data_IF_205482040288
#
_entry.id   IF_205482040288
#
_cell.length_a   1.000
_cell.length_b   1.000
_cell.length_c   1.000
_cell.angle_alpha   90.00
_cell.angle_beta   90.00
_cell.angle_gamma   90.00
#
_symmetry.space_group_name_H-M   'P 1'
#
loop_
_entity.id
_entity.type
_entity.pdbx_description
1 polymer ?
#
# COMPACT_ATOMS: atom_id res chain seq x y z
N UNK A 1 28.07 54.80 10.16
CA UNK A 1 28.73 53.92 10.14
C UNK A 1 27.12 52.65 10.65
N UNK A 2 26.87 52.06 9.52
CA UNK A 2 25.76 51.32 9.72
C UNK A 2 26.02 49.57 8.87
N UNK A 3 26.37 48.53 9.92
CA UNK A 3 27.02 47.30 9.10
C UNK A 3 25.86 47.02 8.15
N UNK A 4 25.80 46.59 6.98
CA UNK A 4 25.13 45.83 6.01
C UNK A 4 25.32 44.63 6.50
N UNK A 5 24.30 43.63 6.88
CA UNK A 5 23.81 42.20 7.52
C UNK A 5 23.63 41.75 5.75
N UNK A 6 24.56 40.79 5.04
CA UNK A 6 23.99 40.23 4.03
C UNK A 6 23.93 38.83 4.30
N UNK A 7 22.89 38.47 4.89
CA UNK A 7 22.33 36.87 5.02
C UNK A 7 22.27 35.87 3.72
N UNK A 8 22.87 34.88 3.58
CA UNK A 8 23.49 33.93 2.92
C UNK A 8 22.23 33.53 2.47
N UNK A 9 21.46 33.02 1.21
CA UNK A 9 20.99 32.24 0.69
C UNK A 9 20.68 30.53 1.30
N UNK A 10 20.24 30.57 1.94
CA UNK A 10 19.50 29.07 2.50
C UNK A 10 19.59 27.52 1.16
N UNK A 11 20.14 26.63 1.60
CA UNK A 11 20.22 25.18 0.42
C UNK A 11 19.22 24.98 0.06
N UNK A 12 18.14 24.87 -0.98
CA UNK A 12 17.71 24.35 -0.87
C UNK A 12 17.47 22.63 -1.04
N UNK A 13 16.69 21.77 -0.17
CA UNK A 13 16.92 20.24 -0.25
C UNK A 13 16.85 20.04 -1.61
N UNK A 14 17.72 19.35 -2.53
CA UNK A 14 17.41 18.63 -3.79
C UNK A 14 16.55 17.48 -3.62
N UNK A 15 15.99 17.10 -5.10
CA UNK A 15 14.56 15.71 -4.67
C UNK A 15 15.75 14.66 -4.24
N UNK A 16 14.72 13.98 -3.45
CA UNK A 16 15.10 12.40 -2.87
C UNK A 16 15.21 11.95 -3.85
N UNK A 17 16.06 11.21 -4.11
CA UNK A 17 16.18 10.05 -5.82
C UNK A 17 15.30 8.80 -5.20
N UNK A 18 14.46 8.81 -5.78
CA UNK A 18 13.45 7.53 -5.68
C UNK A 18 14.40 6.22 -5.67
N UNK A 19 14.46 5.64 -5.04
CA UNK A 19 15.30 4.07 -4.93
C UNK A 19 14.60 3.36 -6.33
N UNK A 20 15.79 2.71 -6.96
CA UNK A 20 16.25 2.72 -8.32
C UNK A 20 15.15 1.33 -8.54
N UNK A 21 14.17 1.35 -9.66
CA UNK A 21 13.01 0.18 -10.05
C UNK A 21 13.52 -1.05 -10.83
N UNK A 22 13.48 -2.15 -9.77
CA UNK A 22 13.82 -3.62 -10.43
C UNK A 22 12.32 -4.28 -10.18
N UNK A 23 12.27 -4.07 -11.82
CA UNK A 23 11.37 -4.21 -12.28
C UNK A 23 11.24 -6.22 -12.44
N UNK A 24 9.79 -6.66 -12.16
CA UNK A 24 9.48 -7.91 -12.01
C UNK A 24 7.80 -8.51 -11.71
N UNK A 25 7.59 -7.88 -13.36
CA UNK A 25 6.05 -7.07 -13.61
C UNK A 25 5.11 -7.97 -14.53
N UNK A 26 5.49 -9.56 -14.39
CA UNK A 26 4.45 -10.69 -15.29
C UNK A 26 3.70 -11.78 -14.48
N UNK A 27 4.42 -12.02 -13.60
CA UNK A 27 3.58 -13.02 -12.59
C UNK A 27 2.41 -12.50 -11.84
N UNK A 28 3.17 -11.17 -10.89
CA UNK A 28 1.51 -10.99 -10.33
C UNK A 28 0.25 -10.74 -10.67
N UNK A 29 0.37 -10.01 -12.06
CA UNK A 29 -1.39 -9.89 -12.79
C UNK A 29 -1.88 -11.10 -12.94
N UNK A 30 -1.19 -12.33 -13.42
CA UNK A 30 -1.75 -13.70 -13.73
C UNK A 30 -2.54 -14.26 -12.13
N UNK A 31 -1.78 -14.22 -11.41
CA UNK A 31 -1.66 -14.56 -9.75
C UNK A 31 -2.58 -14.25 -9.63
N UNK A 32 -2.76 -12.61 -9.03
CA UNK A 32 -3.89 -12.03 -8.96
C UNK A 32 -5.17 -11.79 -9.09
N UNK A 33 -5.21 -12.51 -10.81
CA UNK A 33 -6.69 -12.36 -11.75
C UNK A 33 -7.19 -14.23 -11.33
N UNK A 34 -6.22 -15.16 -11.55
CA UNK A 34 -6.63 -16.38 -10.66
C UNK A 34 -7.00 -16.34 -9.25
N UNK A 35 -6.45 -15.81 -8.11
CA UNK A 35 -7.04 -15.13 -7.04
C UNK A 35 -8.51 -14.59 -6.63
N UNK A 36 -8.22 -13.63 -7.79
CA UNK A 36 -10.05 -12.81 -8.08
C UNK A 36 -11.37 -13.72 -8.36
N UNK A 37 -10.56 -14.57 -9.21
CA UNK A 37 -11.23 -15.79 -9.54
C UNK A 37 -12.28 -16.90 -8.70
N UNK A 38 -11.07 -17.48 -7.97
CA UNK A 38 -11.47 -18.43 -7.08
C UNK A 38 -12.11 -17.83 -5.79
N UNK A 39 -11.88 -16.49 -5.32
CA UNK A 39 -12.72 -15.79 -4.52
C UNK A 39 -13.98 -15.49 -4.74
N UNK A 40 -14.37 -14.53 -5.88
CA UNK A 40 -15.61 -14.64 -6.43
C UNK A 40 -16.45 -15.99 -6.59
N UNK A 41 -16.12 -17.06 -6.51
CA UNK A 41 -16.30 -18.89 -7.42
C UNK A 41 -17.20 -19.05 -5.93
N UNK A 42 -16.51 -19.05 -4.60
CA UNK A 42 -16.73 -18.76 -3.59
C UNK A 42 -18.05 -18.14 -3.09
N UNK A 43 -17.56 -16.70 -3.06
CA UNK A 43 -18.85 -16.04 -2.87
C UNK A 43 -20.21 -16.17 -3.55
N UNK A 44 -20.02 -16.66 -4.69
CA UNK A 44 -21.04 -17.21 -5.54
C UNK A 44 -22.11 -18.78 -5.10
N UNK A 45 -20.96 -19.79 -4.45
CA UNK A 45 -21.49 -20.71 -3.67
C UNK A 45 -22.38 -20.33 -2.57
N UNK A 46 -21.84 -19.80 -1.87
CA UNK A 46 -22.67 -19.11 -0.43
C UNK A 46 -23.80 -18.53 -1.14
N UNK A 47 -23.94 -17.45 -1.67
CA UNK A 47 -25.05 -17.03 -2.46
C UNK A 47 -26.01 -17.94 -2.83
N UNK A 48 -25.91 -18.75 -3.33
CA UNK A 48 -26.68 -19.74 -3.68
C UNK A 48 -27.37 -20.78 -2.55
N UNK A 49 -26.90 -20.54 -1.43
CA UNK A 49 -27.67 -20.91 0.05
C UNK A 49 -26.51 -21.61 0.82
N UNK A 50 -25.60 -22.12 1.14
CA UNK A 50 -24.40 -22.50 1.73
C UNK A 50 -24.00 -20.92 3.26
N UNK A 51 -24.71 -20.42 4.19
CA UNK A 51 -23.92 -19.81 4.70
C UNK A 51 -23.51 -20.23 5.78
N UNK A 52 -23.28 -21.47 6.32
CA UNK A 52 -22.27 -21.41 7.05
C UNK A 52 -21.34 -21.52 6.34
N UNK A 53 -20.75 -21.36 5.57
CA UNK A 53 -19.53 -20.73 4.52
C UNK A 53 -19.00 -19.86 4.60
N UNK A 54 -20.26 -18.97 5.17
CA UNK A 54 -19.49 -17.56 5.19
C UNK A 54 -18.51 -16.63 5.86
N UNK A 55 -18.56 -17.45 7.21
CA UNK A 55 -17.14 -17.28 8.34
C UNK A 55 -16.01 -17.88 7.73
N UNK A 56 -15.64 -18.85 6.45
CA UNK A 56 -14.57 -18.88 6.37
C UNK A 56 -14.76 -18.08 5.14
N UNK A 57 -15.25 -17.57 4.28
CA UNK A 57 -14.98 -16.37 3.56
C UNK A 57 -14.52 -15.04 4.12
N UNK A 58 -15.10 -14.88 5.03
CA UNK A 58 -14.56 -13.56 6.11
C UNK A 58 -13.50 -13.89 7.02
N UNK A 59 -12.89 -14.76 7.35
CA UNK A 59 -11.81 -15.36 7.45
C UNK A 59 -11.11 -14.83 6.31
N UNK A 60 -11.29 -15.15 5.58
CA UNK A 60 -10.45 -14.72 4.05
C UNK A 60 -10.00 -13.56 3.55
N UNK A 61 -11.18 -12.81 3.93
CA UNK A 61 -11.30 -11.36 3.86
C UNK A 61 -10.27 -10.77 4.60
N UNK A 62 -9.97 -11.20 6.20
CA UNK A 62 -9.45 -10.76 7.28
C UNK A 62 -7.96 -11.20 6.89
N UNK A 63 -7.37 -12.33 6.05
CA UNK A 63 -6.35 -12.48 5.67
C UNK A 63 -5.90 -11.91 4.75
N UNK A 64 -6.26 -11.27 3.67
CA UNK A 64 -6.13 -10.68 2.49
C UNK A 64 -5.92 -9.33 2.85
N UNK A 65 -6.62 -8.63 3.69
CA UNK A 65 -6.23 -7.31 4.71
C UNK A 65 -5.07 -7.06 5.76
N UNK A 66 -4.64 -8.44 5.88
CA UNK A 66 -3.46 -8.57 7.23
C UNK A 66 -2.24 -8.63 5.90
N UNK A 67 -2.32 -9.86 4.80
CA UNK A 67 -1.24 -9.77 3.47
C UNK A 67 -0.99 -8.23 3.29
N UNK A 68 -2.24 -7.14 3.24
CA UNK A 68 -2.02 -6.08 2.38
C UNK A 68 -1.17 -5.45 3.23
N UNK A 69 -1.42 -5.20 4.52
CA UNK A 69 -0.89 -4.59 5.54
C UNK A 69 0.53 -5.33 5.73
N UNK A 70 1.06 -6.51 5.63
CA UNK A 70 2.28 -6.97 5.55
C UNK A 70 2.97 -5.94 4.49
N UNK A 71 2.43 -6.21 2.78
CA UNK A 71 3.18 -5.59 2.02
C UNK A 71 3.57 -4.24 2.07
N UNK A 72 2.42 -3.34 2.56
CA UNK A 72 2.32 -2.25 2.50
C UNK A 72 3.76 -1.64 3.78
N UNK A 73 3.90 -2.30 4.68
CA UNK A 73 4.79 -1.93 5.50
C UNK A 73 5.91 -2.66 5.21
N UNK A 74 6.24 -3.67 4.16
CA UNK A 74 7.60 -4.06 3.81
C UNK A 74 7.91 -3.07 2.71
N UNK A 75 6.57 -2.19 2.18
CA UNK A 75 7.21 -1.39 1.03
C UNK A 75 7.65 -0.09 1.70
N UNK A 76 7.01 0.23 2.62
CA UNK A 76 7.49 1.62 4.28
C UNK A 76 9.32 1.49 4.38
N UNK A 77 8.89 0.23 4.56
CA UNK A 77 10.67 0.04 5.06
C UNK A 77 11.42 -0.23 4.26
N UNK A 78 11.01 -0.43 3.27
CA UNK A 78 11.76 -0.42 1.90
C UNK A 78 12.64 0.84 1.26
N UNK A 79 11.30 1.79 2.20
CA UNK A 79 11.76 3.43 1.60
C UNK A 79 10.57 3.73 0.83
N UNK A 80 9.80 3.41 0.36
CA UNK A 80 8.77 3.68 -0.29
C UNK A 80 7.97 4.74 0.31
N UNK A 81 7.62 6.05 0.14
CA UNK A 81 7.27 7.22 0.55
C UNK A 81 5.63 6.70 0.46
N UNK A 82 4.66 6.90 1.49
CA UNK A 82 3.18 7.24 1.30
C UNK A 82 2.59 7.70 0.32
N UNK A 83 2.92 8.74 -0.06
CA UNK A 83 2.37 9.43 -1.69
C UNK A 83 3.01 8.15 -2.53
N UNK A 84 4.01 7.68 -2.53
CA UNK A 84 4.35 6.96 -3.92
C UNK A 84 3.66 5.83 -4.09
N UNK A 85 3.02 5.21 -2.43
CA UNK A 85 2.30 4.25 -2.32
C UNK A 85 0.23 4.52 -2.77
N UNK A 86 -0.02 5.62 -2.05
CA UNK A 86 -1.01 6.17 -2.24
C UNK A 86 -1.31 6.44 -3.91
N UNK A 87 -0.70 6.93 -4.69
CA UNK A 87 -0.58 6.85 -6.03
C UNK A 87 -0.77 5.71 -7.49
N UNK A 88 -0.42 4.58 -6.69
CA UNK A 88 -0.14 3.41 -6.95
C UNK A 88 -1.27 2.62 -6.88
N UNK A 89 -1.88 3.09 -5.66
CA UNK A 89 -3.45 2.24 -5.38
C UNK A 89 -4.73 2.94 -5.37
N UNK A 90 -3.83 4.23 -6.20
CA UNK A 90 -5.64 5.38 -6.93
C UNK A 90 -6.25 5.91 -5.82
N UNK A 91 -5.73 6.40 -4.80
CA UNK A 91 -6.12 6.87 -3.53
C UNK A 91 -4.75 8.34 -2.89
N UNK A 92 -5.45 9.01 -1.58
CA UNK A 92 -4.91 9.99 -1.00
C UNK A 92 -3.57 9.86 -0.41
N UNK A 93 -2.60 10.48 -0.03
CA UNK A 93 -1.28 10.18 1.12
C UNK A 93 -2.08 9.98 2.52
N UNK A 94 -3.27 11.39 2.27
CA UNK A 94 -3.65 10.40 3.60
C UNK A 94 -4.15 9.96 4.30
N UNK A 95 -5.16 9.12 3.10
CA UNK A 95 -6.16 7.56 3.41
C UNK A 95 -4.92 6.42 3.41
N UNK A 96 -3.81 6.83 2.85
CA UNK A 96 -3.30 5.49 2.81
C UNK A 96 -2.20 5.78 4.30
N UNK A 97 -1.97 6.86 4.93
CA UNK A 97 -1.43 6.89 5.86
C UNK A 97 -2.68 6.47 7.12
N UNK A 98 -4.07 7.03 6.73
CA UNK A 98 -4.81 6.83 7.90
C UNK A 98 -5.21 5.49 7.88
N UNK A 99 -5.24 4.61 6.88
CA UNK A 99 -5.26 2.87 6.99
C UNK A 99 -4.28 2.56 7.59
N UNK A 100 -2.78 2.89 7.02
CA UNK A 100 -1.26 1.81 7.39
C UNK A 100 -0.74 2.35 8.53
N UNK A 101 -1.02 3.65 8.95
CA UNK A 101 0.00 4.33 9.56
C UNK A 101 0.10 3.48 10.99
N UNK A 102 -1.12 3.27 12.08
CA UNK A 102 -1.05 2.86 12.83
C UNK A 102 0.26 1.28 13.15
N UNK A 103 0.05 0.59 11.94
CA UNK A 103 0.76 -0.80 12.25
C UNK A 103 2.38 -0.77 11.85
N UNK A 104 2.58 0.49 12.30
CA UNK A 104 4.56 0.91 11.52
C UNK A 104 4.97 1.13 13.21
N UNK A 105 4.32 1.05 14.26
CA UNK A 105 4.95 1.31 15.83
C UNK A 105 4.50 0.68 16.56
N UNK A 106 4.38 -0.76 15.92
CA UNK A 106 4.55 -2.16 16.84
C UNK A 106 5.79 -2.24 16.31
#
# INVERSE_FOLDING_TARGET
MTPDQRTAPTPTPGPRRAPARRGGRVESPEYAAFARRIIRAHGRRIAAGDVEALPDLLALADELEHAAQHAVTGLRRAGYSWGEIAARLGTTRQAAHQRWGHYLHG
#
